data_IF_751354499738
#
_entry.id   IF_751354499738
#
_cell.length_a   1.000
_cell.length_b   1.000
_cell.length_c   1.000
_cell.angle_alpha   90.00
_cell.angle_beta   90.00
_cell.angle_gamma   90.00
#
_symmetry.space_group_name_H-M   'P 1'
#
loop_
_entity.id
_entity.type
_entity.pdbx_description
1 polymer ?
#
# COMPACT_ATOMS: atom_id res chain seq x y z
N UNK A 1 4.23 5.60 -19.47
CA UNK A 1 4.86 4.98 -18.62
C UNK A 1 5.37 5.88 -17.27
N UNK A 2 5.82 7.17 -17.64
CA UNK A 2 6.59 7.80 -16.41
C UNK A 2 5.72 8.72 -15.53
N UNK A 3 4.78 8.99 -15.89
CA UNK A 3 4.35 9.38 -14.72
C UNK A 3 3.44 8.52 -13.63
N UNK A 4 3.37 7.04 -14.37
CA UNK A 4 3.13 5.64 -13.00
C UNK A 4 4.73 5.39 -12.80
N UNK A 5 5.80 5.59 -13.20
CA UNK A 5 7.27 5.72 -12.39
C UNK A 5 7.76 6.35 -11.39
N UNK A 6 6.82 7.48 -12.03
CA UNK A 6 7.16 8.65 -10.58
C UNK A 6 6.32 8.38 -9.33
N UNK A 7 5.06 7.72 -9.07
CA UNK A 7 4.27 7.67 -8.33
C UNK A 7 4.77 6.20 -7.85
N UNK A 8 5.12 5.48 -8.37
CA UNK A 8 5.78 4.05 -7.93
C UNK A 8 6.69 4.12 -6.68
N UNK A 9 8.03 5.66 -7.37
CA UNK A 9 9.00 5.79 -6.76
C UNK A 9 8.67 6.07 -5.05
N UNK A 10 7.49 7.25 -5.53
CA UNK A 10 6.52 7.58 -4.24
C UNK A 10 5.66 7.36 -3.88
N UNK A 11 5.68 5.73 -3.78
CA UNK A 11 4.55 4.80 -3.17
C UNK A 11 4.54 5.13 -1.93
N UNK A 12 3.10 5.00 -0.97
CA UNK A 12 2.92 5.74 0.25
C UNK A 12 2.90 3.94 0.87
N UNK A 13 3.90 3.30 1.99
CA UNK A 13 3.01 2.31 2.71
C UNK A 13 2.02 2.47 3.50
N UNK A 14 0.83 1.58 3.09
CA UNK A 14 -0.56 1.97 4.21
C UNK A 14 -0.59 0.75 5.15
N UNK A 15 -1.62 0.90 6.34
CA UNK A 15 -1.98 -0.07 7.29
C UNK A 15 -3.71 -0.65 6.91
N UNK A 16 -4.03 -1.75 6.50
CA UNK A 16 -4.91 -2.32 6.80
C UNK A 16 -5.58 -2.07 7.79
N UNK A 17 -6.59 -1.09 8.11
CA UNK A 17 -7.48 -0.88 9.41
C UNK A 17 -8.56 -1.88 9.13
N UNK A 18 -9.04 -2.74 9.49
CA UNK A 18 -10.02 -3.54 9.67
C UNK A 18 -10.91 -2.94 10.14
N UNK A 19 -10.90 -1.79 10.94
CA UNK A 19 -11.74 -1.27 11.92
C UNK A 19 -13.11 -1.19 11.35
N UNK A 20 -13.52 -1.85 10.35
CA UNK A 20 -14.86 -1.71 10.09
C UNK A 20 -15.87 -3.03 11.42
N UNK A 21 -15.36 -3.35 12.33
CA UNK A 21 -16.60 -4.09 13.36
C UNK A 21 -16.01 -4.19 14.97
N UNK A 22 -16.00 -2.65 15.19
CA UNK A 22 -16.27 -2.82 16.29
C UNK A 22 -17.81 -2.03 16.55
N UNK A 23 -18.52 -3.26 16.02
CA UNK A 23 -19.93 -3.60 16.74
C UNK A 23 -20.01 -3.44 18.92
N UNK A 24 -19.84 -1.80 18.66
CA UNK A 24 -20.18 -1.48 20.29
C UNK A 24 -21.15 -1.92 20.89
N UNK A 25 -20.93 -3.19 21.17
CA UNK A 25 -21.52 -3.76 23.08
C UNK A 25 -21.72 -2.70 23.72
N UNK A 26 -23.07 -1.94 24.07
CA UNK A 26 -22.41 -0.70 24.86
C UNK A 26 -24.06 -0.94 25.28
N UNK A 27 -24.58 -1.17 26.08
CA UNK A 27 -25.95 -0.59 26.91
C UNK A 27 -26.98 -0.27 26.93
N UNK A 28 -27.92 -0.67 27.03
CA UNK A 28 -29.53 -0.53 27.10
C UNK A 28 -29.71 1.40 27.37
N UNK A 29 -30.87 1.46 26.90
CA UNK A 29 -31.98 2.34 27.53
C UNK A 29 -32.76 3.50 26.87
N UNK A 30 -33.97 2.92 26.38
CA UNK A 30 -35.11 4.68 26.38
C UNK A 30 -35.58 4.47 24.77
N UNK A 31 -36.93 4.31 24.78
CA UNK A 31 -37.88 4.05 23.57
C UNK A 31 -37.92 5.87 22.80
N UNK A 32 -38.86 5.86 21.67
CA UNK A 32 -39.75 6.02 21.05
C UNK A 32 -39.56 6.10 20.19
N UNK A 33 -41.13 6.73 19.50
CA UNK A 33 -41.60 6.57 18.14
C UNK A 33 -41.17 7.48 17.36
N UNK A 34 -41.25 6.95 15.82
CA UNK A 34 -41.73 7.59 14.35
C UNK A 34 -40.72 8.49 13.83
N UNK A 35 -41.16 7.98 12.84
CA UNK A 35 -40.67 9.47 11.67
C UNK A 35 -40.25 8.76 10.42
N UNK A 36 -40.39 7.75 9.24
CA UNK A 36 -40.15 8.85 7.94
C UNK A 36 -38.83 8.72 7.25
N UNK A 37 -38.30 7.70 6.71
CA UNK A 37 -37.23 8.59 5.54
C UNK A 37 -35.68 8.14 6.03
N UNK A 38 -35.26 7.18 4.94
CA UNK A 38 -33.87 7.39 3.71
C UNK A 38 -33.15 6.93 5.42
N UNK A 39 -32.88 5.53 5.17
CA UNK A 39 -31.71 4.67 5.53
C UNK A 39 -30.50 5.10 4.98
N UNK A 40 -29.74 6.78 4.78
CA UNK A 40 -29.13 6.49 4.11
C UNK A 40 -27.90 5.87 4.26
N UNK A 41 -27.41 5.76 2.90
CA UNK A 41 -26.37 4.18 2.55
C UNK A 41 -25.33 4.72 3.04
N UNK A 42 -25.22 4.64 4.43
CA UNK A 42 -23.91 4.73 4.96
C UNK A 42 -22.63 3.62 4.79
N UNK A 43 -21.82 4.76 3.87
CA UNK A 43 -20.80 3.65 3.13
C UNK A 43 -20.15 2.62 4.22
N UNK A 44 -20.59 1.45 4.10
CA UNK A 44 -20.11 0.22 4.82
C UNK A 44 -18.59 0.14 4.43
N UNK A 45 -18.23 0.45 3.37
CA UNK A 45 -16.80 0.55 3.23
C UNK A 45 -15.58 1.65 2.83
N UNK A 46 -16.16 2.96 3.52
CA UNK A 46 -15.56 3.83 3.81
C UNK A 46 -13.56 3.32 4.59
N UNK A 47 -13.29 2.26 3.45
CA UNK A 47 -11.80 1.74 4.20
C UNK A 47 -10.69 2.72 3.77
N UNK A 48 -10.61 3.99 5.33
CA UNK A 48 -9.43 4.89 5.07
C UNK A 48 -8.10 4.20 4.89
N UNK A 49 -7.40 4.37 4.16
CA UNK A 49 -5.87 3.86 4.47
C UNK A 49 -5.08 4.72 4.93
N UNK A 50 -4.73 4.05 6.19
CA UNK A 50 -3.94 4.97 6.86
C UNK A 50 -2.34 4.87 6.22
N UNK A 51 -1.46 5.90 6.35
CA UNK A 51 -0.06 5.94 6.14
C UNK A 51 0.49 4.88 7.43
N UNK A 52 1.49 4.29 7.10
CA UNK A 52 2.10 3.10 8.49
C UNK A 52 3.04 4.10 9.06
N UNK A 53 3.56 5.05 8.96
CA UNK A 53 3.72 6.30 9.74
C UNK A 53 3.18 7.49 9.80
N UNK A 54 2.44 7.80 10.92
CA UNK A 54 1.79 9.08 11.34
C UNK A 54 2.30 10.61 10.33
N UNK A 55 3.38 10.32 10.13
CA UNK A 55 3.99 12.07 9.73
C UNK A 55 3.82 12.25 8.40
N UNK A 56 3.59 10.98 7.90
CA UNK A 56 3.57 10.75 6.41
C UNK A 56 2.21 11.38 6.24
N UNK A 57 2.39 12.24 4.85
CA UNK A 57 0.84 12.62 4.23
C UNK A 57 -0.13 11.37 3.89
N UNK A 58 -0.93 11.21 4.07
CA UNK A 58 -2.44 10.74 3.59
C UNK A 58 -2.23 10.68 1.85
N UNK A 59 -2.18 9.32 1.39
CA UNK A 59 -2.13 9.18 0.08
C UNK A 59 -3.71 9.85 -0.90
N UNK A 60 -3.38 10.25 -1.87
CA UNK A 60 -4.29 10.65 -2.58
C UNK A 60 -4.93 9.71 -3.40
N UNK A 61 -5.84 10.12 -4.34
CA UNK A 61 -7.07 8.97 -5.21
C UNK A 61 -6.30 8.66 -6.50
N UNK A 62 -4.46 9.20 -6.07
CA UNK A 62 -3.97 8.93 -7.59
C UNK A 62 -2.86 8.49 -7.39
N UNK A 63 -2.36 8.20 -6.25
CA UNK A 63 -1.34 7.91 -5.85
C UNK A 63 -1.18 6.29 -5.50
N UNK A 64 -0.20 5.51 -5.81
CA UNK A 64 0.41 4.42 -5.61
C UNK A 64 0.50 3.86 -4.18
N UNK A 65 0.04 3.01 -3.67
CA UNK A 65 -0.02 2.83 -1.90
C UNK A 65 0.13 0.73 -1.93
N UNK A 66 1.09 0.73 -0.98
CA UNK A 66 1.41 -0.81 -0.89
C UNK A 66 1.44 -1.50 0.63
N UNK A 67 0.90 -2.52 1.00
CA UNK A 67 1.15 -2.63 2.24
C UNK A 67 2.35 -3.39 2.99
N UNK A 68 2.99 -4.65 2.45
CA UNK A 68 3.77 -5.40 2.39
C UNK A 68 5.60 -4.89 1.78
N UNK A 69 6.59 -4.75 2.17
CA UNK A 69 7.80 -4.61 1.83
C UNK A 69 8.13 -5.31 0.66
N UNK A 70 8.59 -4.94 -0.42
CA UNK A 70 8.64 -6.21 -1.57
C UNK A 70 10.30 -6.91 -1.14
N UNK A 71 10.39 -8.01 -1.93
CA UNK A 71 11.49 -8.80 -1.10
C UNK A 71 12.40 -8.83 -1.81
N UNK A 72 13.57 -9.23 -1.80
CA UNK A 72 15.09 -9.17 -1.65
C UNK A 72 15.25 -9.89 -3.72
N UNK A 73 15.35 -9.15 -5.15
CA UNK A 73 14.88 -9.88 -6.61
C UNK A 73 16.97 -10.10 -6.82
N UNK A 74 17.63 -10.30 -6.09
CA UNK A 74 19.26 -10.53 -6.33
C UNK A 74 19.21 -11.68 -6.92
N UNK A 75 18.97 -12.72 -5.73
CA UNK A 75 18.72 -14.14 -5.71
C UNK A 75 17.82 -15.27 -6.60
N UNK A 76 17.96 -15.99 -7.10
CA UNK A 76 16.79 -16.85 -7.76
C UNK A 76 16.23 -17.34 -6.45
N UNK A 77 15.11 -16.93 -6.71
CA UNK A 77 13.71 -17.77 -5.70
C UNK A 77 12.50 -18.03 -6.48
N UNK A 78 12.39 -19.09 -6.83
CA UNK A 78 11.21 -20.13 -7.86
C UNK A 78 10.01 -19.84 -7.09
N UNK A 79 10.33 -19.74 -5.84
CA UNK A 79 8.62 -19.60 -5.29
C UNK A 79 8.02 -18.00 -4.99
N UNK A 80 8.42 -17.37 -5.06
CA UNK A 80 8.02 -16.21 -5.38
C UNK A 80 8.59 -15.58 -7.15
N UNK A 81 8.87 -16.49 -7.89
CA UNK A 81 8.41 -15.93 -9.47
C UNK A 81 9.91 -15.15 -9.59
N UNK A 82 10.67 -14.98 -8.89
CA UNK A 82 12.13 -14.15 -8.66
C UNK A 82 13.00 -14.80 -9.63
N UNK A 83 13.75 -14.41 -10.65
CA UNK A 83 14.91 -15.14 -11.28
C UNK A 83 15.99 -14.60 -10.75
N UNK A 84 16.16 -13.51 -10.13
CA UNK A 84 17.53 -13.31 -9.76
C UNK A 84 18.60 -12.14 -10.79
N UNK A 85 19.20 -11.70 -10.36
CA UNK A 85 19.90 -10.24 -11.78
C UNK A 85 20.95 -11.14 -12.16
N UNK A 86 21.40 -11.95 -11.65
CA UNK A 86 22.75 -13.03 -12.34
C UNK A 86 22.38 -13.15 -13.90
N UNK A 87 23.45 -12.58 -14.91
CA UNK A 87 23.53 -12.95 -16.25
C UNK A 87 23.02 -11.38 -17.10
N UNK A 88 22.24 -10.55 -15.93
CA UNK A 88 21.71 -9.50 -16.38
C UNK A 88 22.70 -8.26 -17.07
N UNK A 89 22.69 -7.04 -18.30
CA UNK A 89 24.03 -6.48 -18.89
C UNK A 89 23.52 -5.55 -17.68
N UNK A 90 24.73 -5.01 -17.20
CA UNK A 90 24.56 -3.48 -16.27
C UNK A 90 25.30 -2.15 -16.57
N UNK A 91 25.41 -1.05 -16.11
CA UNK A 91 26.47 -0.24 -16.91
C UNK A 91 27.53 0.21 -15.99
N UNK A 92 28.43 0.06 -16.29
CA UNK A 92 29.96 0.28 -14.80
C UNK A 92 30.17 1.66 -15.08
N UNK A 93 29.27 3.11 -15.74
CA UNK A 93 29.54 4.34 -15.27
C UNK A 93 28.04 4.60 -14.24
N UNK A 94 27.09 3.94 -14.05
CA UNK A 94 25.99 4.28 -13.94
C UNK A 94 26.63 3.99 -12.17
N UNK A 95 25.92 4.60 -10.96
CA UNK A 95 25.76 5.24 -9.89
C UNK A 95 23.87 4.34 -9.45
N UNK A 96 23.38 4.35 -10.65
CA UNK A 96 21.60 4.13 -10.46
C UNK A 96 21.46 2.59 -10.49
N UNK A 97 20.08 2.39 -10.53
CA UNK A 97 19.45 0.65 -10.33
C UNK A 97 20.33 -0.22 -11.28
N UNK A 98 20.75 0.78 -12.83
CA UNK A 98 21.47 -0.06 -13.65
C UNK A 98 22.93 -0.23 -13.82
N UNK A 99 23.25 0.31 -12.55
CA UNK A 99 24.48 0.28 -12.54
C UNK A 99 25.03 -1.00 -11.88
N UNK A 100 26.43 -1.30 -12.22
CA UNK A 100 26.97 -2.75 -12.03
C UNK A 100 26.55 -2.64 -9.83
N UNK A 101 26.91 -2.25 -9.37
CA UNK A 101 27.33 -2.02 -7.80
C UNK A 101 25.77 -2.52 -7.17
N UNK A 102 24.42 -1.67 -8.25
CA UNK A 102 23.19 -2.10 -7.69
C UNK A 102 22.88 -3.62 -8.64
N UNK A 103 23.12 -3.59 -9.71
CA UNK A 103 22.35 -4.57 -10.63
C UNK A 103 22.61 -5.97 -10.20
N UNK A 104 24.73 -6.18 -9.74
CA UNK A 104 25.64 -7.18 -9.38
C UNK A 104 24.77 -7.33 -7.77
N UNK A 105 24.69 -6.23 -7.30
CA UNK A 105 24.18 -6.74 -5.80
C UNK A 105 25.14 -6.74 -5.08
N UNK A 106 26.32 -5.65 -5.42
CA UNK A 106 27.05 -5.43 -4.52
C UNK A 106 28.81 -6.37 -4.77
#
# INVERSE_FOLDING_TARGET
>A
GDNLKDRFDGASRVMVSNAGSLRGQGGGSGQNNGGGGGRGRKNRYNFQLKPYNPDHKPPGVKDLVYLEPSPGFCERNPRLGIQGTHGRQCNDTSIGVDGCDLMCCG
#
